data_IF_141593910495
#
_entry.id   IF_141593910495
#
_cell.length_a   1.000
_cell.length_b   1.000
_cell.length_c   1.000
_cell.angle_alpha   90.00
_cell.angle_beta   90.00
_cell.angle_gamma   90.00
#
_symmetry.space_group_name_H-M   'P 1'
#
loop_
_entity.id
_entity.type
_entity.pdbx_description
1 polymer ?
#
# COMPACT_ATOMS: atom_id res chain seq x y z
N UNK A 1 -1.48 -3.13 -15.97
CA UNK A 1 -0.29 -2.80 -14.93
C UNK A 1 -0.56 -1.94 -13.36
N UNK A 2 -0.03 -2.44 -12.53
CA UNK A 2 -0.49 -2.17 -11.09
C UNK A 2 0.16 -1.14 -10.32
N UNK A 3 -0.08 -0.69 -9.61
CA UNK A 3 0.14 0.95 -8.59
C UNK A 3 0.14 0.52 -7.43
N UNK A 4 0.68 0.66 -6.53
CA UNK A 4 0.44 1.09 -4.86
C UNK A 4 0.17 2.12 -4.54
N UNK A 5 -0.71 2.74 -3.91
CA UNK A 5 -1.07 4.05 -3.22
C UNK A 5 -0.72 3.92 -1.92
N UNK A 6 0.35 4.31 -1.45
CA UNK A 6 0.42 4.82 -0.07
C UNK A 6 0.21 5.98 0.49
N UNK A 7 -0.59 5.80 1.54
CA UNK A 7 -1.27 6.99 2.63
C UNK A 7 0.14 7.39 3.38
N UNK A 8 0.69 8.46 3.23
CA UNK A 8 1.82 8.74 4.22
C UNK A 8 1.52 9.22 5.83
N UNK A 9 2.42 8.88 6.59
CA UNK A 9 1.75 8.71 7.74
C UNK A 9 1.67 10.54 8.64
N UNK A 10 0.76 10.52 9.68
CA UNK A 10 1.01 12.33 9.96
C UNK A 10 1.24 11.72 11.58
N UNK A 11 1.46 13.38 12.09
CA UNK A 11 1.84 12.79 13.64
C UNK A 11 -0.08 12.29 13.87
N UNK A 12 -0.62 13.28 13.54
CA UNK A 12 -2.04 12.46 14.52
C UNK A 12 -2.23 11.11 14.06
N UNK A 13 -1.87 10.50 12.83
CA UNK A 13 -2.13 9.00 12.41
C UNK A 13 -1.11 8.25 13.53
N UNK A 14 0.11 8.22 13.38
CA UNK A 14 1.12 7.72 14.59
C UNK A 14 0.49 8.19 16.21
N UNK A 15 -0.45 9.28 16.25
CA UNK A 15 -0.86 8.75 17.91
C UNK A 15 -1.90 8.22 17.78
N UNK A 16 -2.20 7.32 16.62
CA UNK A 16 -3.17 6.60 16.93
C UNK A 16 -4.95 7.18 17.22
N UNK A 17 -4.74 8.65 16.41
CA UNK A 17 -5.91 9.39 16.28
C UNK A 17 -6.99 8.86 15.13
N UNK A 18 -8.23 8.69 15.28
CA UNK A 18 -9.15 7.58 14.59
C UNK A 18 -9.56 9.02 13.50
N UNK A 19 -10.02 8.71 12.09
CA UNK A 19 -10.70 9.35 11.31
C UNK A 19 -12.63 9.47 12.01
N UNK A 20 -12.99 10.62 11.46
CA UNK A 20 -14.11 11.21 12.06
C UNK A 20 -15.11 10.08 11.04
N UNK A 21 -16.21 10.32 11.46
CA UNK A 21 -17.45 9.16 10.60
C UNK A 21 -17.76 10.15 9.49
N UNK A 22 -17.76 11.09 8.97
CA UNK A 22 -17.49 11.91 7.77
C UNK A 22 -16.29 11.23 6.80
N UNK A 23 -15.66 11.48 7.58
CA UNK A 23 -14.28 10.82 6.33
C UNK A 23 -13.53 9.40 6.25
N UNK A 24 -14.60 8.61 7.12
CA UNK A 24 -15.25 7.03 6.73
C UNK A 24 -15.74 7.54 5.72
N UNK A 25 -17.18 7.65 5.57
CA UNK A 25 -18.22 8.03 4.76
C UNK A 25 -17.81 8.18 3.12
N UNK A 26 -16.64 9.64 3.24
CA UNK A 26 -16.41 9.83 2.09
C UNK A 26 -14.91 8.59 1.68
N UNK A 27 -14.07 8.44 2.26
CA UNK A 27 -13.48 7.13 2.37
C UNK A 27 -14.13 6.20 1.34
N UNK A 28 -15.40 5.48 2.12
CA UNK A 28 -16.16 4.27 1.47
C UNK A 28 -16.51 4.66 0.07
N UNK A 29 -17.43 5.74 0.30
CA UNK A 29 -17.86 6.22 -1.17
C UNK A 29 -16.48 6.13 -2.61
N UNK A 30 -15.63 6.40 -1.99
CA UNK A 30 -14.31 6.89 -2.78
C UNK A 30 -14.17 5.51 -3.23
N UNK A 31 -14.14 4.47 -2.15
CA UNK A 31 -13.62 2.80 -2.36
C UNK A 31 -14.80 2.27 -3.59
N UNK A 32 -15.83 2.33 -3.28
CA UNK A 32 -16.94 2.32 -4.09
C UNK A 32 -16.81 2.35 -5.48
N UNK A 33 -16.69 3.52 -5.94
CA UNK A 33 -16.20 4.05 -7.37
C UNK A 33 -14.92 3.80 -7.58
N UNK A 34 -13.79 3.26 -6.92
CA UNK A 34 -12.74 2.50 -8.02
C UNK A 34 -12.96 0.58 -7.76
N UNK A 35 -14.16 0.67 -6.93
CA UNK A 35 -14.35 -1.22 -7.17
C UNK A 35 -15.19 -1.30 -8.20
N UNK A 36 -16.42 0.03 -8.81
CA UNK A 36 -17.14 -0.52 -9.61
C UNK A 36 -16.44 0.11 -10.74
N UNK A 37 -15.24 0.90 -10.70
CA UNK A 37 -14.72 0.76 -12.12
C UNK A 37 -13.70 -0.36 -12.42
N UNK A 38 -13.78 -0.99 -11.39
CA UNK A 38 -12.67 -2.40 -12.37
C UNK A 38 -10.75 -2.35 -11.48
N UNK A 39 -11.42 -1.31 -10.90
CA UNK A 39 -9.45 -0.64 -10.33
C UNK A 39 -9.02 -1.03 -9.05
N UNK A 40 -10.02 -1.50 -8.17
CA UNK A 40 -9.33 -1.21 -7.18
C UNK A 40 -9.13 -3.30 -6.56
N UNK A 41 -7.60 -3.87 -6.06
CA UNK A 41 -7.48 -4.76 -6.35
C UNK A 41 -7.40 -5.43 -4.63
N UNK A 42 -6.86 -3.89 -3.79
CA UNK A 42 -6.70 -4.41 -2.49
C UNK A 42 -6.62 -3.03 -1.97
N UNK A 43 -7.01 -2.64 -0.19
CA UNK A 43 -7.15 -1.36 0.39
C UNK A 43 -7.41 -1.62 1.72
N UNK A 44 -6.52 -1.19 2.68
CA UNK A 44 -6.31 -1.72 4.05
C UNK A 44 -5.38 -0.38 4.57
N UNK A 45 -5.89 0.16 5.77
CA UNK A 45 -5.58 0.65 6.53
C UNK A 45 -4.27 0.03 7.31
N UNK A 46 -3.43 0.42 7.75
CA UNK A 46 -2.63 0.28 8.97
C UNK A 46 -2.64 1.03 10.16
N UNK A 47 -1.94 -0.07 11.64
CA UNK A 47 -1.81 0.33 12.77
C UNK A 47 -0.71 1.23 12.55
N UNK A 48 0.03 2.48 13.71
CA UNK A 48 0.66 2.79 14.08
C UNK A 48 1.75 2.47 13.95
N UNK A 49 3.27 3.16 14.20
CA UNK A 49 4.25 2.33 14.13
C UNK A 49 4.87 2.06 15.27
N UNK A 50 4.14 2.41 15.93
CA UNK A 50 4.15 1.68 17.98
C UNK A 50 3.49 0.31 18.14
N UNK A 51 2.68 0.01 16.93
CA UNK A 51 2.61 -1.56 17.25
C UNK A 51 3.20 -2.53 16.24
N UNK A 52 3.97 -1.93 15.29
CA UNK A 52 5.18 -2.10 14.56
C UNK A 52 6.23 -3.18 15.24
N UNK A 53 7.16 -2.88 14.17
CA UNK A 53 8.39 -3.41 14.58
C UNK A 53 9.28 -3.63 13.10
N UNK A 54 10.50 -3.49 13.55
CA UNK A 54 11.59 -3.63 11.91
C UNK A 54 12.26 -4.76 12.45
N UNK A 55 12.84 -5.00 11.45
CA UNK A 55 13.98 -6.18 11.98
C UNK A 55 15.03 -6.11 10.65
N UNK A 56 16.21 -5.86 11.23
CA UNK A 56 17.49 -5.53 10.68
C UNK A 56 18.10 -6.72 10.33
N UNK A 57 19.05 -6.74 8.57
CA UNK A 57 19.56 -7.69 7.88
C UNK A 57 21.14 -7.22 8.06
N UNK A 58 21.98 -8.26 8.64
CA UNK A 58 23.20 -7.42 8.88
C UNK A 58 24.19 -9.00 8.81
N UNK A 59 24.60 -9.28 7.66
CA UNK A 59 24.86 -10.86 7.78
C UNK A 59 24.09 -11.78 8.16
N UNK A 60 24.46 -12.71 9.04
CA UNK A 60 23.52 -13.71 9.83
C UNK A 60 22.66 -13.29 10.65
N UNK A 61 23.37 -12.31 11.09
CA UNK A 61 22.54 -11.38 12.21
C UNK A 61 21.03 -10.92 11.84
N UNK A 62 19.95 -10.92 12.41
CA UNK A 62 18.53 -10.05 12.89
C UNK A 62 18.35 -9.57 13.79
N UNK A 63 18.40 -7.99 13.93
CA UNK A 63 17.78 -7.51 15.23
C UNK A 63 16.40 -7.23 14.65
N UNK A 64 15.86 -7.00 16.16
CA UNK A 64 14.61 -6.70 16.07
C UNK A 64 14.63 -5.33 16.71
N UNK A 65 13.65 -3.83 15.99
CA UNK A 65 13.37 -3.12 16.31
C UNK A 65 12.18 -2.40 16.81
N UNK A 66 11.40 -2.88 18.11
CA UNK A 66 9.78 -2.40 18.01
C UNK A 66 9.76 -0.65 18.33
N UNK A 67 8.95 -0.29 17.53
CA UNK A 67 8.33 1.07 16.90
C UNK A 67 8.05 1.82 18.53
N UNK A 68 7.85 2.78 18.41
CA UNK A 68 7.25 4.03 17.13
C UNK A 68 8.41 4.52 16.73
N UNK A 69 8.11 4.81 14.96
CA UNK A 69 9.65 5.18 14.27
C UNK A 69 9.53 6.79 13.92
N UNK A 70 10.74 6.93 14.09
CA UNK A 70 10.77 8.61 14.23
C UNK A 70 10.42 9.31 13.32
N UNK A 71 11.01 9.02 11.75
CA UNK A 71 10.27 9.63 10.28
C UNK A 71 9.43 9.39 10.27
N UNK A 72 8.20 10.42 10.54
CA UNK A 72 5.99 9.94 10.48
C UNK A 72 6.21 10.12 8.87
N UNK A 73 6.80 11.44 8.12
CA UNK A 73 6.17 11.33 6.80
C UNK A 73 6.88 9.90 5.97
N UNK A 74 8.03 9.41 6.56
CA UNK A 74 8.14 8.16 5.60
C UNK A 74 7.55 6.89 5.89
N UNK A 75 6.21 7.13 7.08
CA UNK A 75 5.46 5.96 7.56
C UNK A 75 4.23 5.85 6.63
N UNK A 76 3.81 5.04 6.60
CA UNK A 76 2.73 4.22 6.04
C UNK A 76 1.79 4.19 6.65
N UNK A 77 0.72 4.72 6.40
CA UNK A 77 -0.25 4.73 7.32
C UNK A 77 -1.78 3.58 7.00
N UNK A 78 -1.45 3.66 5.52
CA UNK A 78 -2.40 2.97 4.67
C UNK A 78 -1.78 2.51 3.25
N UNK A 79 -2.62 1.71 2.28
CA UNK A 79 -2.77 1.51 0.79
C UNK A 79 -3.40 1.09 0.22
N UNK A 80 -3.60 1.29 -0.93
CA UNK A 80 -4.41 0.67 -2.18
C UNK A 80 -3.55 0.19 -2.94
N UNK A 81 -3.80 -0.92 -3.46
CA UNK A 81 -3.30 -1.94 -4.69
C UNK A 81 -4.43 -1.37 -5.96
N UNK A 82 -4.08 -1.01 -7.04
CA UNK A 82 -5.24 -0.85 -8.08
C UNK A 82 -4.58 -1.18 -9.81
N UNK A 83 -4.87 -1.47 -10.27
CA UNK A 83 -4.82 -1.60 -11.76
C UNK A 83 -5.18 -0.58 -12.72
N UNK A 84 -4.43 -0.31 -13.27
CA UNK A 84 -4.92 0.99 -14.22
C UNK A 84 -3.66 0.23 -15.66
N UNK A 85 -3.99 1.39 -16.78
CA UNK A 85 -3.03 1.68 -17.97
C UNK A 85 -2.04 2.49 -17.82
N UNK A 86 -1.89 3.18 -17.36
CA UNK A 86 -0.75 4.32 -16.79
C UNK A 86 -0.24 4.44 -15.46
N UNK A 87 0.58 5.15 -15.24
CA UNK A 87 0.83 6.17 -14.02
C UNK A 87 -0.40 7.26 -13.76
N UNK A 88 -0.42 7.88 -15.39
CA UNK A 88 -1.18 9.08 -15.45
C UNK A 88 -2.52 8.69 -15.17
N UNK A 89 -3.11 7.44 -15.13
CA UNK A 89 -4.35 7.01 -14.88
C UNK A 89 -4.34 6.90 -13.14
N UNK A 90 -3.52 6.75 -12.46
CA UNK A 90 -3.12 6.03 -11.33
C UNK A 90 -3.29 7.67 -10.31
N UNK A 91 -2.03 8.48 -10.57
CA UNK A 91 -2.31 9.90 -11.02
C UNK A 91 -3.81 10.60 -10.66
N UNK A 92 -4.58 10.71 -11.61
CA UNK A 92 -5.98 11.04 -11.57
C UNK A 92 -6.99 10.05 -10.94
N UNK A 93 -6.64 9.22 -10.75
CA UNK A 93 -7.05 8.33 -9.64
C UNK A 93 -7.20 8.98 -7.90
N UNK A 94 -6.11 9.17 -7.83
CA UNK A 94 -4.94 9.97 -6.27
C UNK A 94 -5.96 11.50 -6.12
N UNK A 95 -6.00 12.04 -7.23
CA UNK A 95 -6.48 13.36 -7.15
C UNK A 95 -8.22 13.28 -6.67
N UNK A 96 -8.73 12.42 -7.42
CA UNK A 96 -10.17 12.15 -6.76
C UNK A 96 -10.46 11.93 -5.83
N UNK A 97 -9.05 11.04 -4.61
CA UNK A 97 -9.13 10.82 -3.41
C UNK A 97 -10.17 11.77 -2.15
N UNK A 98 -10.28 11.43 -1.19
CA UNK A 98 -11.03 12.63 -0.58
C UNK A 98 -9.68 12.66 0.53
N UNK A 99 -8.79 14.13 0.74
CA UNK A 99 -7.43 13.61 2.24
C UNK A 99 -8.13 12.79 2.85
N UNK A 100 -6.87 11.90 3.21
CA UNK A 100 -7.29 10.85 4.30
C UNK A 100 -6.36 11.66 5.28
N UNK A 101 -6.57 12.49 5.72
CA UNK A 101 -5.82 13.22 6.68
C UNK A 101 -6.44 14.43 7.40
N UNK A 102 -6.94 14.74 8.78
CA UNK A 102 -6.98 15.93 8.78
C UNK A 102 -6.67 17.27 8.53
N UNK A 103 -5.15 17.32 7.87
CA UNK A 103 -4.21 18.58 7.69
C UNK A 103 -3.58 17.94 6.23
N UNK A 104 -2.37 18.98 6.01
CA UNK A 104 -1.85 18.47 5.02
C UNK A 104 -0.98 17.28 4.91
N UNK A 105 -1.54 16.35 3.45
CA UNK A 105 -1.07 14.77 3.64
C UNK A 105 -0.40 14.66 2.22
N UNK A 106 0.52 13.33 1.83
CA UNK A 106 0.70 12.92 0.84
C UNK A 106 0.20 10.78 0.53
N UNK A 107 0.21 11.19 -0.98
CA UNK A 107 0.07 9.51 -0.93
C UNK A 107 0.57 9.76 -2.22
N UNK A 108 1.82 8.42 -1.89
CA UNK A 108 2.89 7.72 -2.85
C UNK A 108 2.41 6.92 -3.81
N UNK A 109 2.55 6.83 -5.00
CA UNK A 109 2.22 6.18 -6.35
C UNK A 109 3.52 5.62 -6.79
N UNK A 110 3.60 4.18 -6.40
CA UNK A 110 4.48 3.13 -7.18
C UNK A 110 4.08 1.95 -7.93
N UNK A 111 4.77 2.13 -9.42
CA UNK A 111 4.42 0.88 -9.92
C UNK A 111 4.72 -0.21 -9.23
N UNK A 112 4.10 -1.36 -9.15
CA UNK A 112 4.34 -3.13 -8.92
C UNK A 112 4.90 -3.61 -10.17
N UNK A 113 6.36 -4.46 -9.54
CA UNK A 113 7.14 -5.35 -10.82
C UNK A 113 5.70 -6.16 -11.16
N UNK A 114 5.90 -6.29 -12.30
CA UNK A 114 5.12 -7.46 -13.16
C UNK A 114 6.82 -8.47 -13.24
N UNK A 115 6.19 -9.58 -14.25
CA UNK A 115 7.36 -10.70 -14.08
C UNK A 115 8.36 -10.13 -15.61
N UNK A 116 7.35 -9.40 -16.38
CA UNK A 116 8.62 -8.94 -17.37
C UNK A 116 9.15 -7.40 -17.32
N UNK A 117 9.31 -7.09 -16.07
CA UNK A 117 10.12 -6.28 -15.50
C UNK A 117 11.46 -6.76 -14.77
N UNK A 118 11.44 -7.88 -15.04
CA UNK A 118 12.91 -8.39 -14.27
C UNK A 118 13.35 -9.02 -15.60
N UNK A 119 15.10 -9.39 -15.50
CA UNK A 119 16.03 -9.94 -16.79
C UNK A 119 15.59 -11.31 -16.97
N UNK A 120 16.15 -11.82 -17.72
CA UNK A 120 16.75 -12.83 -18.41
C UNK A 120 17.10 -13.78 -16.88
N UNK A 121 17.30 -13.52 -15.85
CA UNK A 121 17.37 -13.89 -14.23
C UNK A 121 16.23 -14.57 -13.86
N UNK A 122 14.87 -14.11 -13.94
CA UNK A 122 13.68 -14.83 -13.65
C UNK A 122 13.33 -15.79 -15.12
N UNK A 123 14.11 -16.92 -14.55
CA UNK A 123 13.82 -17.96 -15.33
C UNK A 123 12.21 -18.59 -15.90
N UNK A 124 11.94 -19.23 -16.64
CA UNK A 124 10.59 -19.82 -16.93
C UNK A 124 10.09 -20.75 -15.62
N UNK A 125 11.09 -21.24 -14.96
CA UNK A 125 10.65 -22.02 -13.72
C UNK A 125 10.76 -21.24 -12.46
N UNK A 126 11.03 -20.12 -12.26
CA UNK A 126 10.94 -19.33 -11.68
C UNK A 126 9.32 -18.46 -11.78
N UNK A 127 9.00 -18.26 -12.62
CA UNK A 127 7.96 -17.58 -13.68
C UNK A 127 6.81 -18.56 -13.04
N UNK A 128 6.89 -19.74 -13.27
CA UNK A 128 5.85 -20.63 -13.18
C UNK A 128 5.68 -21.07 -11.31
N UNK A 129 6.73 -21.23 -10.67
CA UNK A 129 7.03 -21.31 -9.14
C UNK A 129 5.82 -20.03 -8.60
N UNK A 130 6.30 -18.82 -9.60
CA UNK A 130 5.36 -17.54 -9.07
C UNK A 130 3.86 -17.49 -9.40
N UNK A 131 3.47 -18.28 -10.50
CA UNK A 131 1.96 -18.56 -10.88
C UNK A 131 1.86 -19.33 -9.85
N UNK A 132 1.69 -20.40 -9.97
CA UNK A 132 1.34 -21.28 -8.68
C UNK A 132 0.87 -20.97 -7.79
N UNK A 133 2.12 -20.17 -7.04
CA UNK A 133 2.35 -19.56 -5.49
C UNK A 133 1.51 -18.87 -5.03
N UNK A 134 1.27 -17.78 -6.34
CA UNK A 134 -0.14 -16.56 -6.69
C UNK A 134 -1.22 -17.27 -6.77
N UNK A 135 -1.68 -18.91 -7.45
CA UNK A 135 -2.89 -19.66 -7.52
C UNK A 135 -3.22 -20.00 -5.95
N UNK A 136 -2.22 -20.82 -5.25
CA UNK A 136 -2.17 -20.67 -3.93
C UNK A 136 -2.48 -19.91 -2.84
N UNK A 137 -1.95 -19.03 -3.10
CA UNK A 137 -2.12 -17.34 -1.68
C UNK A 137 -3.61 -17.28 -2.07
N UNK A 138 -4.32 -17.34 -3.15
CA UNK A 138 -5.68 -16.93 -3.91
C UNK A 138 -6.60 -17.62 -2.65
N UNK A 139 -5.88 -18.93 -2.74
CA UNK A 139 -6.97 -20.08 -1.59
C UNK A 139 -6.84 -19.75 -0.35
N UNK A 140 -5.97 -19.25 0.14
CA UNK A 140 -6.06 -18.29 1.75
C UNK A 140 -6.78 -17.31 2.34
N UNK A 141 -7.52 -16.41 1.05
CA UNK A 141 -8.11 -15.56 1.65
C UNK A 141 -9.62 -15.47 2.38
#
# INVERSE_FOLDING_TARGET
MRFMLMVKATDDSEAGIMPSEEMLREMGAYNEELVKAGVMLAGEGLHPSSKGARVRFSGKERTVMDGPFAETKELVAGFWLIQVSSKEEAVEWVKRCPNPMPGESEIEIRQVFEADDFGDEYTPELREQEERLRAQAADNA
#
